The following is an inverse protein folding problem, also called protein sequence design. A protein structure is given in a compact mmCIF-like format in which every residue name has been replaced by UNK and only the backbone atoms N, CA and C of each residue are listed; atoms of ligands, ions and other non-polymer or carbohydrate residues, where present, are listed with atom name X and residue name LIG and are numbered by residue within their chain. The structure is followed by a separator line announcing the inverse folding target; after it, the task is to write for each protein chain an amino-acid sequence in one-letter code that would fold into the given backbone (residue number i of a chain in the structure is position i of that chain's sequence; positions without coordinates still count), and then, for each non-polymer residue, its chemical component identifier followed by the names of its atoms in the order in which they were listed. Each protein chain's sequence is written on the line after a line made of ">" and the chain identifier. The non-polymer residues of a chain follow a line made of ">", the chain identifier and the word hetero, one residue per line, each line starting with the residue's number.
data_IF_070527685127
#
_entry.id   IF_070527685127
#
_cell.length_a   1.000
_cell.length_b   1.000
_cell.length_c   1.000
_cell.angle_alpha   90.00
_cell.angle_beta   90.00
_cell.angle_gamma   90.00
#
_symmetry.space_group_name_H-M   'P 1'
#
loop_
_entity.id
_entity.type
_entity.pdbx_description
1 polymer ?
#
# COMPACT_ATOMS: atom_id res chain seq x y z
N UNK A 1 20.72 14.45 -10.86
CA UNK A 1 20.44 13.72 -12.24
C UNK A 1 19.37 13.41 -12.39
N UNK A 2 19.05 13.79 -13.76
CA UNK A 2 17.43 13.40 -14.23
C UNK A 2 18.04 12.02 -15.07
N UNK A 3 16.47 10.81 -14.81
CA UNK A 3 15.79 10.95 -15.94
C UNK A 3 14.51 10.37 -15.89
N UNK A 4 13.77 11.13 -16.29
CA UNK A 4 11.99 10.77 -16.56
C UNK A 4 12.41 9.79 -17.79
N UNK A 5 11.14 8.11 -17.54
CA UNK A 5 11.22 7.61 -18.67
C UNK A 5 9.51 7.69 -18.79
N UNK A 6 8.80 8.28 -19.35
CA UNK A 6 7.68 7.84 -20.57
C UNK A 6 7.97 6.72 -21.34
N UNK A 7 7.13 5.83 -21.10
CA UNK A 7 7.10 4.55 -22.16
C UNK A 7 5.83 4.73 -22.92
N UNK A 8 5.47 4.90 -23.83
CA UNK A 8 4.49 4.64 -25.13
C UNK A 8 4.76 3.02 -25.89
N UNK A 9 3.34 2.54 -25.90
CA UNK A 9 2.40 1.81 -26.73
C UNK A 9 3.21 0.62 -26.67
N UNK A 10 2.89 -0.62 -25.95
CA UNK A 10 2.69 -2.24 -26.66
C UNK A 10 3.17 -3.25 -25.90
N UNK A 11 1.81 -3.80 -24.99
CA UNK A 11 1.67 -5.38 -24.98
C UNK A 11 2.15 -5.58 -23.61
N UNK A 12 1.20 -6.16 -22.29
CA UNK A 12 1.83 -6.31 -21.44
C UNK A 12 2.79 -7.87 -21.45
N UNK A 13 4.19 -7.39 -21.03
CA UNK A 13 5.01 -8.46 -20.79
C UNK A 13 4.57 -9.59 -19.66
N UNK A 14 4.46 -11.11 -20.08
CA UNK A 14 3.96 -12.25 -19.17
C UNK A 14 4.94 -12.44 -18.01
N UNK A 15 4.46 -11.91 -16.31
CA UNK A 15 4.34 -12.07 -15.64
C UNK A 15 5.56 -13.85 -15.37
N UNK A 16 6.31 -13.68 -15.34
CA UNK A 16 7.29 -14.66 -14.65
C UNK A 16 7.86 -14.31 -13.58
N UNK A 17 7.20 -14.67 -12.47
CA UNK A 17 7.96 -14.61 -11.21
C UNK A 17 6.36 -15.33 -10.04
N UNK A 18 6.55 -16.71 -10.47
CA UNK A 18 5.99 -17.81 -9.47
C UNK A 18 7.27 -17.96 -9.02
N UNK A 19 7.13 -17.01 -7.28
CA UNK A 19 8.12 -17.40 -6.20
C UNK A 19 7.34 -17.74 -4.85
N UNK A 20 6.90 -19.49 -4.86
CA UNK A 20 6.71 -19.55 -3.67
C UNK A 20 8.11 -19.86 -3.05
N UNK A 21 9.02 -19.67 -2.12
CA UNK A 21 9.55 -20.71 -1.10
C UNK A 21 10.30 -19.62 0.24
N UNK A 22 9.73 -20.14 1.28
CA UNK A 22 10.94 -20.35 2.45
C UNK A 22 12.34 -19.73 2.27
N UNK A 23 13.11 -18.63 3.07
CA UNK A 23 14.05 -17.55 3.26
C UNK A 23 15.01 -18.82 2.63
N UNK A 24 15.79 -18.16 2.11
CA UNK A 24 17.28 -18.95 1.63
C UNK A 24 18.06 -17.31 1.98
N UNK A 25 18.81 -17.44 2.48
CA UNK A 25 20.04 -16.71 2.78
C UNK A 25 21.09 -16.56 1.51
N UNK A 26 21.53 -15.46 0.79
CA UNK A 26 22.53 -16.08 -0.23
C UNK A 26 23.94 -15.61 0.58
N UNK A 27 24.95 -16.36 0.53
CA UNK A 27 25.88 -16.16 1.13
C UNK A 27 26.82 -15.08 0.06
N UNK A 28 27.57 -14.28 0.48
CA UNK A 28 28.52 -12.97 -0.32
C UNK A 28 29.52 -13.76 -0.71
N UNK A 29 30.24 -13.03 -1.73
CA UNK A 29 31.27 -13.74 -2.91
C UNK A 29 32.68 -14.20 -1.65
N UNK A 30 33.37 -15.37 -2.32
CA UNK A 30 34.48 -16.07 -2.01
C UNK A 30 35.17 -15.94 -3.21
N UNK A 31 36.18 -15.42 -3.66
CA UNK A 31 36.70 -15.24 -4.97
C UNK A 31 37.60 -16.66 -4.68
N UNK A 32 37.91 -17.39 -5.84
CA UNK A 32 38.42 -18.53 -6.24
C UNK A 32 39.85 -18.45 -5.90
N UNK A 33 40.61 -19.24 -4.62
CA UNK A 33 41.61 -19.42 -5.03
C UNK A 33 42.12 -21.02 -4.71
N UNK A 34 43.51 -21.25 -5.55
CA UNK A 34 43.43 -22.57 -6.31
C UNK A 34 43.20 -24.07 -5.14
N UNK A 35 43.05 -25.16 -6.24
CA UNK A 35 43.45 -26.54 -5.54
C UNK A 35 44.69 -26.99 -5.65
N UNK A 36 44.99 -27.38 -3.97
CA UNK A 36 45.85 -27.80 -3.30
C UNK A 36 45.24 -29.31 -3.22
N UNK A 37 45.63 -30.23 -3.39
CA UNK A 37 45.52 -31.53 -3.27
C UNK A 37 46.17 -31.41 -1.51
N UNK A 38 45.81 -32.68 -0.81
CA UNK A 38 46.18 -33.36 0.39
C UNK A 38 45.19 -34.01 1.23
N UNK A 39 45.56 -35.24 1.73
CA UNK A 39 45.34 -36.35 2.38
C UNK A 39 43.41 -36.10 3.34
N UNK A 40 43.11 -37.42 3.13
CA UNK A 40 42.27 -37.76 3.65
C UNK A 40 42.04 -37.21 5.36
N UNK A 41 41.15 -37.00 5.73
CA UNK A 41 40.57 -37.32 7.16
C UNK A 41 39.13 -36.76 7.37
N UNK A 42 38.44 -37.00 7.99
CA UNK A 42 37.21 -37.22 8.33
C UNK A 42 36.15 -37.04 7.70
N UNK A 43 35.20 -38.13 7.70
CA UNK A 43 33.32 -37.36 7.30
C UNK A 43 33.26 -36.30 8.24
N UNK A 44 32.65 -35.27 7.90
CA UNK A 44 32.02 -34.41 8.48
C UNK A 44 31.28 -34.35 9.77
N UNK A 45 31.96 -34.99 10.96
CA UNK A 45 30.67 -34.86 12.36
C UNK A 45 29.94 -33.76 12.62
N UNK A 46 29.65 -32.99 11.93
CA UNK A 46 28.82 -31.74 12.39
C UNK A 46 27.16 -32.04 11.89
N UNK A 47 26.97 -33.34 11.20
CA UNK A 47 25.52 -33.45 11.16
C UNK A 47 25.25 -34.90 11.92
N UNK A 48 25.59 -35.34 12.61
CA UNK A 48 25.31 -37.11 12.58
C UNK A 48 23.66 -37.49 13.11
N UNK A 49 22.89 -36.29 13.51
CA UNK A 49 21.58 -35.99 13.55
C UNK A 49 20.64 -36.20 12.48
N UNK A 50 19.53 -36.82 11.70
CA UNK A 50 18.56 -36.59 11.02
C UNK A 50 17.60 -35.61 11.69
N UNK A 51 17.99 -34.16 10.78
CA UNK A 51 17.72 -33.40 10.51
C UNK A 51 15.89 -33.54 10.28
N UNK A 52 15.18 -33.12 11.47
CA UNK A 52 13.41 -33.24 11.45
C UNK A 52 13.30 -31.92 10.34
N UNK A 53 12.82 -32.08 9.92
CA UNK A 53 11.73 -31.01 9.43
C UNK A 53 11.06 -30.25 10.10
N UNK A 54 11.70 -29.59 11.09
CA UNK A 54 10.14 -28.65 11.52
C UNK A 54 10.08 -27.42 10.71
N UNK A 55 8.69 -28.11 10.43
CA UNK A 55 7.90 -26.82 9.83
C UNK A 55 7.51 -25.84 11.68
N UNK A 56 7.63 -24.81 11.61
CA UNK A 56 6.74 -24.18 13.20
C UNK A 56 5.83 -24.12 13.01
N UNK A 57 5.33 -24.81 13.97
CA UNK A 57 3.28 -24.47 14.36
C UNK A 57 3.02 -22.83 13.94
N UNK A 58 1.91 -22.44 13.72
CA UNK A 58 1.36 -21.03 13.09
C UNK A 58 0.75 -20.69 14.43
N UNK A 59 0.88 -19.56 15.04
CA UNK A 59 1.54 -19.40 16.43
C UNK A 59 0.96 -17.63 16.61
N UNK A 60 -0.18 -17.18 17.23
CA UNK A 60 -0.68 -16.21 17.72
C UNK A 60 0.05 -15.68 19.39
N UNK A 61 1.17 -14.79 18.90
CA UNK A 61 1.19 -13.92 20.22
C UNK A 61 0.34 -13.08 20.89
N UNK A 62 0.46 -13.37 22.17
CA UNK A 62 -1.10 -12.52 23.13
C UNK A 62 -0.03 -11.57 23.92
N UNK A 63 -0.51 -10.39 24.11
CA UNK A 63 0.55 -9.21 24.73
C UNK A 63 1.67 -9.78 25.83
N UNK A 64 0.69 -10.84 26.66
CA UNK A 64 1.89 -11.41 27.77
C UNK A 64 3.25 -11.95 27.04
N UNK A 65 3.45 -12.81 26.45
CA UNK A 65 4.41 -13.23 24.94
C UNK A 65 4.02 -14.63 25.26
N UNK A 66 2.49 -15.07 25.11
CA UNK A 66 1.93 -16.52 25.40
C UNK A 66 1.86 -16.44 24.04
N UNK A 67 2.28 -17.84 22.85
CA UNK A 67 2.00 -18.17 21.62
C UNK A 67 1.07 -19.13 21.83
N UNK A 68 -0.06 -18.57 20.89
CA UNK A 68 -0.99 -20.07 21.21
C UNK A 68 -1.04 -20.33 20.03
N UNK A 69 -1.34 -21.81 20.03
CA UNK A 69 -1.02 -22.61 18.54
C UNK A 69 -2.47 -22.08 17.81
N UNK A 70 -2.59 -22.07 16.42
CA UNK A 70 -3.51 -21.71 16.03
C UNK A 70 -3.71 -23.16 15.02
N UNK A 71 -2.87 -23.84 15.35
CA UNK A 71 -2.73 -25.33 13.99
C UNK A 71 -3.69 -26.66 14.90
N UNK A 72 -4.76 -25.86 15.47
CA UNK A 72 -5.82 -26.75 16.09
C UNK A 72 -6.61 -27.67 15.25
N UNK A 73 -7.58 -28.65 15.82
CA UNK A 73 -8.09 -29.41 15.17
C UNK A 73 -9.75 -28.39 14.79
N UNK A 74 -9.66 -27.57 15.46
CA UNK A 74 -10.69 -26.93 15.68
C UNK A 74 -10.39 -25.75 14.26
N UNK A 75 -9.33 -25.35 13.79
CA UNK A 75 -9.58 -24.48 12.86
C UNK A 75 -9.07 -25.35 11.93
N UNK A 76 -8.30 -26.40 11.68
CA UNK A 76 -8.21 -27.35 10.32
C UNK A 76 -9.65 -27.94 10.16
N UNK A 77 -11.03 -28.38 10.86
CA UNK A 77 -12.16 -28.44 10.57
C UNK A 77 -12.90 -26.84 9.99
N UNK A 78 -12.84 -26.30 10.38
CA UNK A 78 -13.36 -24.81 9.96
C UNK A 78 -12.88 -24.64 8.68
N UNK A 79 -11.61 -24.54 8.50
CA UNK A 79 -11.17 -24.43 6.81
C UNK A 79 -11.44 -25.21 6.03
N UNK A 80 -11.22 -26.35 6.60
CA UNK A 80 -11.78 -27.94 5.58
C UNK A 80 -13.58 -27.40 4.91
N UNK A 81 -14.07 -27.20 5.91
CA UNK A 81 -15.82 -27.06 5.91
C UNK A 81 -15.99 -25.55 5.04
N UNK A 82 -15.23 -24.92 4.85
CA UNK A 82 -14.85 -23.72 4.01
C UNK A 82 -14.53 -23.62 2.93
N UNK A 83 -13.66 -24.49 2.72
CA UNK A 83 -13.00 -24.87 0.93
C UNK A 83 -13.87 -25.89 0.53
N UNK A 84 -14.39 -26.72 1.09
CA UNK A 84 -15.58 -27.50 0.46
C UNK A 84 -16.35 -26.85 0.21
N UNK A 85 -17.12 -25.82 0.76
CA UNK A 85 -18.15 -25.02 0.68
C UNK A 85 -17.54 -24.29 -0.67
N UNK A 86 -16.72 -23.77 -0.63
CA UNK A 86 -16.60 -22.62 -1.58
C UNK A 86 -16.16 -23.55 -2.91
N UNK A 87 -15.71 -24.66 -2.47
CA UNK A 87 -15.17 -25.56 -4.01
C UNK A 87 -16.41 -25.81 -4.58
N UNK A 88 -17.08 -26.45 -3.72
CA UNK A 88 -18.71 -26.61 -4.63
C UNK A 88 -19.19 -25.99 -4.99
N UNK A 89 -19.56 -24.53 -4.26
CA UNK A 89 -20.06 -23.35 -4.86
C UNK A 89 -19.39 -23.00 -6.31
N UNK A 90 -18.01 -22.79 -6.24
CA UNK A 90 -17.50 -22.76 -7.81
C UNK A 90 -16.89 -23.85 -8.80
N UNK A 91 -18.00 -24.95 -8.69
CA UNK A 91 -18.19 -26.11 -9.36
C UNK A 91 -16.60 -26.90 -9.08
N UNK A 92 -15.99 -26.35 -8.56
CA UNK A 92 -14.39 -27.34 -8.35
C UNK A 92 -14.26 -28.31 -7.49
N UNK A 93 -13.39 -29.44 -7.92
CA UNK A 93 -13.20 -30.49 -7.15
C UNK A 93 -12.14 -30.18 -6.11
N UNK A 94 -12.67 -30.15 -4.92
CA UNK A 94 -11.60 -30.22 -3.71
C UNK A 94 -10.38 -31.96 -3.72
N UNK A 95 -9.14 -31.11 -4.35
CA UNK A 95 -8.31 -32.79 -4.33
C UNK A 95 -7.38 -32.64 -2.87
N UNK A 96 -8.23 -32.82 -1.88
CA UNK A 96 -8.00 -33.11 -0.44
C UNK A 96 -8.68 -33.97 0.08
N UNK A 97 -7.76 -35.09 0.91
CA UNK A 97 -8.42 -36.02 1.50
C UNK A 97 -7.62 -35.86 3.14
N UNK A 98 -8.39 -35.49 4.47
CA UNK A 98 -7.91 -35.31 5.51
C UNK A 98 -6.87 -37.04 6.14
N UNK A 99 -5.66 -36.69 6.67
CA UNK A 99 -5.26 -38.07 6.70
C UNK A 99 -5.13 -37.98 8.27
N UNK A 100 -4.51 -38.85 8.71
CA UNK A 100 -5.05 -39.14 10.85
C UNK A 100 -3.16 -38.68 10.84
N UNK A 101 -2.85 -37.67 10.34
CA UNK A 101 -2.01 -37.16 10.99
C UNK A 101 -2.23 -35.24 11.45
N UNK A 102 -0.99 -34.58 12.28
CA UNK A 102 -1.51 -33.72 12.74
C UNK A 102 -1.98 -32.98 11.85
N UNK A 103 -3.11 -32.06 12.87
CA UNK A 103 -3.84 -30.89 12.17
C UNK A 103 -2.48 -29.84 11.20
N UNK A 104 -1.91 -29.06 11.72
CA UNK A 104 -1.16 -28.52 11.13
C UNK A 104 -0.03 -29.36 9.78
N UNK A 105 -0.27 -30.50 9.34
CA UNK A 105 -0.16 -31.53 8.08
C UNK A 105 -0.87 -31.38 7.24
N UNK A 106 -2.25 -31.09 7.70
CA UNK A 106 -3.47 -31.35 7.18
C UNK A 106 -3.81 -30.01 6.74
N UNK A 107 -3.60 -28.53 7.34
CA UNK A 107 -3.92 -27.39 7.20
C UNK A 107 -2.83 -26.64 5.90
N UNK A 108 -1.41 -27.24 5.82
CA UNK A 108 -0.69 -26.57 5.11
C UNK A 108 -1.00 -27.78 3.34
N UNK A 109 -1.18 -28.78 3.70
CA UNK A 109 -1.90 -29.61 2.39
C UNK A 109 -2.93 -28.99 1.75
N UNK A 110 -4.36 -28.58 2.66
CA UNK A 110 -5.65 -27.97 2.10
C UNK A 110 -5.13 -26.69 1.60
N UNK A 111 -4.49 -25.68 2.39
CA UNK A 111 -3.58 -24.50 1.81
C UNK A 111 -3.33 -24.78 0.26
N UNK A 112 -2.42 -25.66 0.05
CA UNK A 112 -1.89 -25.92 -1.22
C UNK A 112 -2.38 -26.54 -2.01
N UNK A 113 -3.82 -27.10 -1.67
CA UNK A 113 -4.60 -27.51 -2.67
C UNK A 113 -5.88 -26.49 -2.89
N UNK A 114 -6.12 -25.40 -1.99
CA UNK A 114 -6.85 -24.54 -2.68
C UNK A 114 -6.11 -23.60 -3.13
N UNK A 115 -4.92 -23.15 -2.85
CA UNK A 115 -3.97 -22.42 -4.27
C UNK A 115 -3.56 -23.12 -5.19
N UNK A 116 -4.06 -24.29 -5.68
CA UNK A 116 -3.52 -24.95 -6.80
C UNK A 116 -4.80 -24.47 -7.73
N UNK A 117 -5.91 -25.13 -6.94
CA UNK A 117 -7.52 -24.96 -7.73
C UNK A 117 -8.04 -23.56 -8.36
N UNK A 118 -7.81 -22.83 -6.87
CA UNK A 118 -8.07 -21.72 -7.55
C UNK A 118 -7.65 -20.71 -8.26
N UNK A 119 -8.44 -19.75 -9.07
CA UNK A 119 -7.25 -18.78 -10.19
C UNK A 119 -7.26 -17.56 -9.38
N UNK A 120 -7.92 -17.44 -8.14
CA UNK A 120 -7.19 -16.44 -7.24
C UNK A 120 -6.12 -16.33 -6.37
N UNK A 121 -5.72 -15.84 -5.52
CA UNK A 121 -4.07 -15.69 -4.95
C UNK A 121 -4.96 -16.22 -3.60
N UNK A 122 -4.32 -17.10 -2.79
CA UNK A 122 -4.78 -17.45 -1.23
C UNK A 122 -3.79 -17.53 -0.30
N UNK A 123 -4.41 -16.61 0.86
CA UNK A 123 -3.54 -16.30 1.91
C UNK A 123 -4.54 -17.34 3.35
N UNK A 124 -3.60 -17.40 3.97
CA UNK A 124 -4.12 -17.88 5.50
C UNK A 124 -3.99 -16.81 6.23
N UNK A 125 -5.03 -15.80 6.93
CA UNK A 125 -5.40 -14.91 7.48
C UNK A 125 -6.11 -15.57 9.29
N UNK A 126 -5.99 -15.01 10.13
CA UNK A 126 -6.47 -15.16 11.84
C UNK A 126 -6.85 -13.77 12.10
N UNK A 127 -8.15 -13.70 12.38
CA UNK A 127 -9.11 -13.05 13.45
C UNK A 127 -9.75 -13.69 14.51
N UNK A 128 -9.57 -13.22 15.92
CA UNK A 128 -9.72 -13.58 17.03
C UNK A 128 -9.62 -14.96 17.36
N UNK A 129 -8.28 -15.58 17.00
CA UNK A 129 -8.26 -16.98 17.24
C UNK A 129 -8.38 -18.22 16.40
N UNK A 130 -9.06 -17.41 15.17
CA UNK A 130 -9.59 -18.36 14.42
C UNK A 130 -9.03 -17.87 13.07
N UNK A 131 -8.42 -19.05 12.50
CA UNK A 131 -7.69 -19.24 10.78
C UNK A 131 -8.71 -19.75 9.60
N UNK A 132 -8.85 -18.48 8.71
CA UNK A 132 -9.72 -18.27 7.58
C UNK A 132 -8.95 -18.55 6.18
N UNK A 133 -9.39 -18.71 5.35
CA UNK A 133 -8.74 -18.76 3.83
C UNK A 133 -9.26 -17.16 3.34
N UNK A 134 -8.07 -16.55 3.14
CA UNK A 134 -8.55 -14.87 2.41
C UNK A 134 -8.34 -15.22 0.91
N UNK A 135 -9.30 -15.14 0.21
CA UNK A 135 -8.73 -14.72 -1.43
C UNK A 135 -8.98 -13.75 -1.75
N UNK A 136 -7.86 -13.29 -2.27
CA UNK A 136 -7.69 -12.11 -2.92
C UNK A 136 -7.30 -12.01 -4.63
N UNK A 137 -7.55 -10.60 -5.38
CA UNK A 137 -7.36 -10.42 -6.69
C UNK A 137 -6.45 -8.99 -6.45
N UNK A 138 -5.54 -8.62 -7.35
CA UNK A 138 -5.05 -7.47 -7.34
C UNK A 138 -5.86 -7.03 -8.55
N UNK A 139 -6.01 -5.53 -8.53
CA UNK A 139 -6.54 -4.19 -9.24
C UNK A 139 -5.80 -3.90 -9.94
N UNK A 140 -5.89 -3.38 -11.61
CA UNK A 140 -4.99 -3.25 -12.32
C UNK A 140 -4.69 -1.15 -11.74
N UNK A 141 -3.47 -1.30 -11.48
CA UNK A 141 -3.56 0.14 -10.44
C UNK A 141 -1.74 0.83 -11.45
N UNK A 142 -2.13 1.67 -11.45
CA UNK A 142 -0.56 2.62 -11.86
C UNK A 142 0.73 2.19 -11.42
N UNK A 143 1.52 1.27 -11.93
CA UNK A 143 3.10 1.21 -11.24
C UNK A 143 3.32 2.26 -10.84
N UNK A 144 4.75 2.61 -9.82
CA UNK A 144 5.13 3.72 -9.46
C UNK A 144 4.97 5.60 -9.81
N UNK A 145 3.41 5.74 -10.00
CA UNK A 145 2.59 6.77 -9.56
C UNK A 145 2.37 7.05 -8.27
N UNK A 146 2.82 8.32 -7.80
CA UNK A 146 2.35 8.97 -7.05
C UNK A 146 1.29 10.25 -7.11
N UNK A 147 -0.09 9.80 -6.36
CA UNK A 147 -0.88 10.38 -6.11
C UNK A 147 -1.14 11.85 -4.77
N UNK A 148 -0.12 12.79 -5.02
CA UNK A 148 0.52 13.81 -3.93
C UNK A 148 -0.63 14.68 -4.42
N UNK A 149 -1.54 15.19 -3.88
CA UNK A 149 -2.55 16.29 -4.04
C UNK A 149 -1.88 17.64 -3.34
N UNK A 150 -1.51 18.17 -4.20
CA UNK A 150 -0.49 19.64 -3.69
C UNK A 150 -2.14 20.47 -3.35
N UNK A 151 -2.37 21.16 -2.03
CA UNK A 151 -2.90 22.36 -2.05
C UNK A 151 -2.36 23.51 -2.37
N UNK A 152 -1.10 23.95 -2.69
CA UNK A 152 -1.07 25.10 -2.98
C UNK A 152 -1.12 25.67 -3.82
N UNK A 153 -1.37 25.23 -4.98
CA UNK A 153 -2.70 25.61 -6.29
C UNK A 153 -3.77 26.32 -5.71
N UNK A 154 -4.51 25.65 -4.78
CA UNK A 154 -5.80 26.67 -4.68
C UNK A 154 -5.57 27.81 -4.40
N UNK A 155 -3.85 28.38 -4.08
CA UNK A 155 -3.54 29.53 -3.84
C UNK A 155 -3.60 30.55 -4.96
N UNK A 156 -4.12 30.03 -5.88
CA UNK A 156 -4.30 31.00 -7.28
C UNK A 156 -5.16 30.67 -7.74
N UNK A 157 -6.05 30.11 -7.34
CA UNK A 157 -7.64 30.05 -7.80
C UNK A 157 -8.37 31.69 -7.33
N UNK A 158 -9.71 31.39 -8.13
CA UNK A 158 -10.20 32.60 -7.48
C UNK A 158 -11.24 32.23 -5.85
N UNK A 159 -11.20 32.96 -4.91
CA UNK A 159 -11.65 32.42 -3.65
C UNK A 159 -12.78 31.95 -3.37
N UNK A 160 -13.46 31.84 -4.20
CA UNK A 160 -14.95 30.84 -4.37
C UNK A 160 -14.78 29.28 -4.78
N UNK A 161 -13.64 29.44 -6.00
CA UNK A 161 -13.72 28.40 -6.54
C UNK A 161 -12.54 27.75 -5.67
N UNK A 162 -11.29 28.56 -5.00
CA UNK A 162 -10.41 27.76 -3.90
C UNK A 162 -11.11 27.10 -2.73
N UNK A 163 -12.18 27.97 -2.43
CA UNK A 163 -12.96 27.53 -1.48
C UNK A 163 -13.46 25.84 -1.51
N UNK A 164 -14.13 26.00 -3.03
CA UNK A 164 -15.18 24.60 -3.61
C UNK A 164 -14.26 24.03 -2.97
N UNK A 165 -12.97 23.83 -3.70
CA UNK A 165 -12.19 23.32 -4.27
C UNK A 165 -11.22 22.55 -3.28
N UNK A 166 -11.21 23.13 -1.82
CA UNK A 166 -10.66 22.76 -0.55
C UNK A 166 -11.53 22.20 -0.30
N UNK A 167 -12.75 22.35 -0.21
CA UNK A 167 -14.00 21.68 0.35
C UNK A 167 -13.79 20.09 -0.06
N UNK A 168 -14.23 20.10 -1.48
CA UNK A 168 -13.64 18.88 -2.07
C UNK A 168 -12.78 17.90 -1.29
N UNK A 169 -11.09 18.21 -1.90
CA UNK A 169 -10.10 17.60 -0.99
C UNK A 169 -10.33 17.15 -0.38
N UNK A 170 -11.29 18.19 0.62
CA UNK A 170 -11.25 17.05 2.68
C UNK A 170 -12.16 16.12 2.17
N UNK A 171 -13.11 16.62 1.72
CA UNK A 171 -14.46 15.87 1.50
C UNK A 171 -13.51 14.05 1.37
N UNK A 172 -13.09 14.24 -0.40
CA UNK A 172 -12.10 13.47 -0.67
C UNK A 172 -11.26 12.36 0.18
N UNK A 173 -10.39 13.47 1.09
CA UNK A 173 -9.12 12.67 2.11
C UNK A 173 -10.27 12.49 3.24
N UNK A 174 -10.96 12.76 3.53
CA UNK A 174 -12.14 12.06 4.73
C UNK A 174 -12.71 10.48 4.89
N UNK A 175 -13.42 10.90 3.70
CA UNK A 175 -13.99 10.12 2.84
C UNK A 175 -13.32 8.07 2.32
N UNK A 176 -12.11 8.72 1.76
CA UNK A 176 -10.94 7.56 2.06
C UNK A 176 -10.21 7.18 3.15
N UNK A 177 -10.03 8.24 3.80
CA UNK A 177 -8.74 8.20 4.72
C UNK A 177 -7.24 8.56 4.36
N UNK A 178 -7.19 9.54 3.47
CA UNK A 178 -6.48 9.46 2.75
C UNK A 178 -5.58 10.48 3.62
N UNK A 179 -4.17 10.32 4.19
CA UNK A 179 -3.69 11.00 5.23
C UNK A 179 -2.68 12.02 4.70
N UNK A 180 -2.68 13.44 5.07
CA UNK A 180 -1.63 14.32 4.63
C UNK A 180 -0.40 14.12 4.95
N UNK A 181 0.41 14.88 4.00
CA UNK A 181 2.13 14.43 3.93
C UNK A 181 2.82 14.78 5.33
N UNK A 182 2.29 15.46 6.31
CA UNK A 182 2.54 15.83 7.70
C UNK A 182 2.28 14.78 8.96
N UNK A 183 1.34 13.71 7.99
CA UNK A 183 0.97 12.98 9.37
C UNK A 183 1.95 11.83 8.80
N UNK A 184 3.04 11.29 7.87
CA UNK A 184 4.09 10.54 7.75
C UNK A 184 5.23 10.14 8.34
N UNK A 185 6.03 9.18 8.36
CA UNK A 185 7.31 9.32 8.77
C UNK A 185 8.51 10.09 8.06
N UNK A 186 8.14 9.85 6.08
CA UNK A 186 8.80 10.59 5.19
C UNK A 186 8.55 12.34 5.67
N UNK A 187 7.91 12.95 5.97
CA UNK A 187 7.37 14.31 6.74
C UNK A 187 8.55 14.50 7.83
N UNK A 188 8.69 13.32 9.17
CA UNK A 188 9.27 13.88 9.98
C UNK A 188 10.70 13.88 9.54
N UNK A 189 11.24 12.97 8.60
CA UNK A 189 12.61 12.82 8.03
C UNK A 189 13.14 13.71 7.24
N UNK A 190 12.13 13.92 6.52
CA UNK A 190 12.49 16.05 5.49
C UNK A 190 12.44 16.64 5.99
N UNK A 191 11.47 16.53 7.30
CA UNK A 191 11.42 17.83 8.01
C UNK A 191 13.12 18.29 9.25
N UNK A 192 13.35 17.32 9.07
CA UNK A 192 14.81 16.83 9.95
C UNK A 192 16.05 17.26 9.30
N UNK A 193 16.14 16.72 7.94
CA UNK A 193 16.84 17.66 7.07
C UNK A 193 16.79 18.54 6.90
N UNK A 194 15.98 19.01 6.30
CA UNK A 194 15.65 20.51 6.14
C UNK A 194 16.18 22.05 6.99
N UNK A 195 15.65 21.14 8.50
CA UNK A 195 15.65 22.05 10.17
C UNK A 195 17.22 22.32 9.92
N UNK A 196 17.63 20.73 10.26
CA UNK A 196 19.45 20.75 9.95
C UNK A 196 20.62 20.41 8.99
N UNK A 197 19.82 21.08 7.77
CA UNK A 197 20.85 20.80 6.49
C UNK A 197 22.29 21.58 6.34
N UNK A 198 22.54 21.93 7.47
CA UNK A 198 24.28 22.62 7.54
C UNK A 198 24.74 21.53 7.83
N UNK A 199 24.34 20.39 8.80
CA UNK A 199 24.94 19.43 8.86
C UNK A 199 25.37 18.30 8.07
N UNK A 200 24.70 18.10 7.09
CA UNK A 200 24.02 17.25 5.67
C UNK A 200 25.70 17.65 4.54
N UNK A 201 25.82 18.98 4.26
CA UNK A 201 26.75 20.11 3.02
C UNK A 201 27.24 21.12 3.80
N UNK A 202 28.51 20.42 3.85
CA UNK A 202 29.69 21.42 4.61
C UNK A 202 29.66 22.25 3.41
N UNK A 203 29.38 22.07 2.05
CA UNK A 203 29.35 23.37 1.22
C UNK A 203 28.04 24.14 0.67
N UNK A 204 27.06 23.94 1.63
CA UNK A 204 25.91 24.58 1.77
C UNK A 204 26.15 26.37 2.05
N UNK A 205 25.73 27.25 1.31
CA UNK A 205 25.85 28.34 1.00
C UNK A 205 24.62 29.08 2.61
N UNK A 206 25.48 29.94 3.37
CA UNK A 206 23.92 30.44 4.11
C UNK A 206 23.06 30.87 3.96
N UNK A 207 22.90 31.09 2.65
CA UNK A 207 21.65 30.84 1.95
C UNK A 207 20.55 30.52 1.69
N UNK A 208 20.96 29.42 1.09
CA UNK A 208 20.64 27.71 1.06
C UNK A 208 19.77 26.97 2.46
N UNK A 209 21.41 27.52 3.54
CA UNK A 209 20.61 26.88 4.84
C UNK A 209 19.19 27.72 5.87
N UNK A 210 18.99 29.14 5.12
CA UNK A 210 18.01 29.65 5.21
C UNK A 210 16.79 29.60 4.91
N UNK A 211 16.82 28.96 3.28
CA UNK A 211 15.47 28.47 2.65
C UNK A 211 15.29 27.34 3.40
N UNK A 212 16.13 26.19 3.33
CA UNK A 212 15.73 25.46 3.53
C UNK A 212 14.97 25.01 5.71
N UNK A 213 15.69 25.63 6.21
CA UNK A 213 15.31 26.10 7.18
C UNK A 213 14.02 27.10 7.37
N UNK A 214 13.84 27.92 6.74
CA UNK A 214 12.27 28.79 6.65
C UNK A 214 11.04 28.10 5.80
N UNK A 215 11.48 26.90 4.60
CA UNK A 215 10.91 26.07 4.36
C UNK A 215 9.99 24.80 5.60
N UNK A 216 11.22 24.53 6.33
CA UNK A 216 10.83 23.76 7.43
C UNK A 216 9.57 24.20 8.33
N UNK A 217 9.97 25.64 8.67
CA UNK A 217 9.05 26.16 9.26
C UNK A 217 7.42 26.41 9.13
N UNK A 218 7.65 26.72 7.58
CA UNK A 218 6.52 26.77 6.68
C UNK A 218 5.63 25.75 6.88
N UNK A 219 6.22 24.52 7.04
CA UNK A 219 5.36 23.02 7.11
C UNK A 219 5.16 23.13 8.46
N UNK A 220 6.02 23.30 9.60
CA UNK A 220 5.83 23.25 11.31
C UNK A 220 4.64 23.73 11.78
N UNK A 221 4.57 25.40 11.36
CA UNK A 221 3.72 26.35 11.86
C UNK A 221 3.31 27.57 10.96
N UNK A 222 3.60 27.65 9.51
CA UNK A 222 3.69 28.55 8.70
C UNK A 222 1.91 28.25 8.03
N UNK A 223 1.63 28.84 6.92
CA UNK A 223 0.55 28.54 5.91
C UNK A 223 0.36 27.09 5.20
N UNK A 224 1.12 25.88 5.03
CA UNK A 224 1.19 24.83 4.91
C UNK A 224 1.12 24.40 6.10
N UNK A 225 1.24 24.19 6.91
CA UNK A 225 0.58 23.88 8.35
C UNK A 225 -1.10 24.14 8.51
N UNK A 226 -0.82 25.80 8.33
CA UNK A 226 -2.58 26.10 8.79
C UNK A 226 -3.49 25.17 7.85
N UNK A 227 -2.91 25.17 6.19
CA UNK A 227 -3.56 24.49 5.63
C UNK A 227 -4.25 23.05 5.64
N UNK A 228 -3.02 22.31 6.02
CA UNK A 228 -2.54 20.74 6.28
C UNK A 228 -3.81 20.37 7.45
N UNK A 229 -4.01 21.44 8.45
CA UNK A 229 -4.42 21.00 9.53
C UNK A 229 -5.56 21.40 9.33
N UNK A 230 -6.30 22.23 8.44
CA UNK A 230 -7.55 22.89 8.52
C UNK A 230 -8.18 21.05 7.32
N UNK A 231 -7.41 20.59 6.77
CA UNK A 231 -8.34 19.01 6.28
C UNK A 231 -8.89 18.23 6.88
N UNK A 232 -7.94 18.31 8.41
CA UNK A 232 -8.97 17.20 9.54
C UNK A 232 -10.09 17.58 10.24
N UNK A 233 -10.47 19.00 10.15
CA UNK A 233 -11.48 19.79 10.01
C UNK A 233 -12.80 19.11 9.89
N UNK A 234 -13.82 18.28 11.09
CA UNK A 234 -15.06 17.62 11.26
C UNK A 234 -15.97 18.54 10.07
N UNK A 235 -15.64 19.74 10.72
CA UNK A 235 -16.52 21.35 9.81
C UNK A 235 -15.88 21.69 8.59
N UNK A 236 -16.95 21.40 7.82
CA UNK A 236 -16.57 21.48 6.44
C UNK A 236 -16.19 23.45 6.21
N UNK A 237 -16.02 23.51 4.68
CA UNK A 237 -15.29 24.92 4.81
C UNK A 237 -17.29 25.09 3.74
N UNK A 238 -17.77 24.54 3.18
CA UNK A 238 -18.94 24.69 2.66
C UNK A 238 -20.35 23.86 3.19
N UNK A 239 -21.55 24.40 3.16
CA UNK A 239 -22.70 23.27 3.68
C UNK A 239 -23.26 22.37 2.21
N UNK A 240 -22.95 22.81 1.01
CA UNK A 240 -23.74 22.28 0.13
C UNK A 240 -22.57 21.92 -1.24
N UNK A 241 -21.54 21.11 -1.35
CA UNK A 241 -20.29 21.09 -2.21
C UNK A 241 -20.92 21.05 -3.43
N UNK A 242 -22.16 20.33 -3.71
CA UNK A 242 -22.26 20.16 -5.18
C UNK A 242 -23.30 21.28 -5.23
N UNK A 243 -24.20 21.76 -4.78
CA UNK A 243 -24.75 22.81 -5.10
C UNK A 243 -23.82 24.05 -5.40
N UNK A 244 -23.04 24.07 -4.58
CA UNK A 244 -21.68 25.52 -5.11
C UNK A 244 -21.10 24.94 -6.28
N UNK A 245 -20.41 23.74 -6.82
CA UNK A 245 -19.88 23.88 -7.80
C UNK A 245 -21.02 24.12 -9.09
N UNK A 246 -22.38 23.37 -9.05
CA UNK A 246 -23.48 23.75 -10.13
C UNK A 246 -23.77 25.70 -10.16
N UNK A 247 -23.63 25.76 -9.32
CA UNK A 247 -23.80 27.70 -8.81
C UNK A 247 -22.49 28.25 -9.35
N UNK A 248 -21.37 27.81 -9.54
CA UNK A 248 -20.58 28.59 -10.35
C UNK A 248 -20.12 28.52 -11.94
N UNK A 249 -20.02 29.87 -12.27
CA UNK A 249 -19.89 30.02 -13.54
C UNK A 249 -18.74 30.90 -13.68
N UNK A 250 -17.87 30.11 -15.07
CA UNK A 250 -16.35 30.52 -15.33
C UNK A 250 -16.46 30.88 -17.01
N UNK A 251 -15.75 31.97 -17.34
CA UNK A 251 -15.37 32.02 -18.74
C UNK A 251 -14.00 30.99 -19.12
N UNK A 252 -13.37 30.90 -18.48
CA UNK A 252 -12.28 30.50 -18.29
C UNK A 252 -11.99 28.62 -18.58
N UNK A 253 -11.00 28.31 -19.74
CA UNK A 253 -11.18 26.79 -19.93
C UNK A 253 -10.85 25.89 -18.84
N UNK A 254 -9.78 26.43 -18.09
CA UNK A 254 -9.06 25.36 -17.43
C UNK A 254 -9.82 25.45 -15.68
N UNK A 255 -10.90 26.72 -15.25
CA UNK A 255 -11.75 26.82 -14.57
C UNK A 255 -12.71 25.75 -14.51
N UNK A 256 -13.19 25.84 -15.64
CA UNK A 256 -14.39 25.03 -16.11
C UNK A 256 -14.06 23.45 -16.36
N UNK A 257 -12.86 23.26 -16.54
CA UNK A 257 -12.46 22.14 -16.79
C UNK A 257 -12.19 20.88 -15.26
N UNK A 258 -11.96 22.08 -14.33
CA UNK A 258 -11.56 22.19 -13.04
C UNK A 258 -13.14 21.59 -11.85
N UNK A 259 -14.02 22.34 -12.55
CA UNK A 259 -15.27 22.03 -12.17
C UNK A 259 -16.07 20.94 -12.69
N UNK A 260 -15.69 20.76 -14.22
CA UNK A 260 -16.15 19.52 -14.39
C UNK A 260 -15.90 17.68 -13.16
N UNK A 261 -14.34 18.18 -13.30
CA UNK A 261 -13.64 16.90 -12.38
C UNK A 261 -14.07 16.85 -10.80
N UNK A 262 -14.23 18.23 -10.67
CA UNK A 262 -14.93 18.03 -9.29
C UNK A 262 -16.49 17.44 -9.16
N UNK A 263 -16.97 17.66 -10.13
CA UNK A 263 -18.25 17.13 -10.07
C UNK A 263 -18.24 15.52 -10.46
N UNK A 264 -17.31 15.58 -11.62
CA UNK A 264 -16.87 13.58 -11.20
C UNK A 264 -16.54 13.23 -10.51
N UNK A 265 -15.91 13.60 -9.62
CA UNK A 265 -15.37 13.55 -8.17
C UNK A 265 -16.52 13.21 -6.94
N UNK A 266 -17.82 13.69 -7.12
CA UNK A 266 -18.80 13.49 -6.30
C UNK A 266 -19.08 12.27 -5.99
N UNK A 267 -19.29 11.68 -7.19
CA UNK A 267 -18.86 10.22 -7.27
C UNK A 267 -18.46 9.46 -6.08
N UNK A 268 -17.36 9.60 -6.14
CA UNK A 268 -15.88 9.02 -5.03
C UNK A 268 -16.77 9.10 -3.97
N UNK A 269 -17.12 10.24 -3.00
CA UNK A 269 -17.04 10.63 -1.59
C UNK A 269 -18.48 10.39 -1.37
N UNK A 270 -19.34 9.68 -2.84
CA UNK A 270 -20.80 9.76 -2.35
C UNK A 270 -21.25 8.58 -0.98
N UNK A 271 -22.38 8.89 -0.22
CA UNK A 271 -23.31 7.88 0.60
C UNK A 271 -22.83 6.24 -0.26
N UNK A 272 -22.36 5.35 0.64
CA UNK A 272 -22.20 4.04 -0.28
C UNK A 272 -20.85 3.71 -0.91
N UNK A 273 -20.19 4.57 -1.62
CA UNK A 273 -18.87 4.79 -2.67
C UNK A 273 -18.06 3.95 -1.51
N UNK A 274 -17.37 2.94 -2.28
CA UNK A 274 -16.05 2.31 -1.55
C UNK A 274 -14.97 3.42 -0.74
N UNK A 275 -14.56 3.31 0.45
CA UNK A 275 -13.54 3.94 0.51
C UNK A 275 -11.84 3.00 -0.59
N UNK A 276 -10.94 3.82 -0.75
CA UNK A 276 -10.02 3.23 -1.51
C UNK A 276 -8.75 2.46 -0.50
N UNK A 277 -8.78 3.25 0.74
CA UNK A 277 -8.26 2.37 1.31
C UNK A 277 -8.61 1.00 2.00
N UNK A 278 -9.89 0.92 1.54
CA UNK A 278 -10.37 -0.46 1.83
C UNK A 278 -10.08 -1.64 0.91
N UNK A 279 -9.02 -0.98 0.07
CA UNK A 279 -8.29 -2.13 -0.95
C UNK A 279 -7.21 -2.20 -0.30
N UNK A 280 -6.57 -1.70 0.62
CA UNK A 280 -5.07 -1.66 1.45
C UNK A 280 -5.03 -3.04 2.45
N UNK A 281 -4.76 -4.35 1.26
CA UNK A 281 -4.37 -5.50 2.22
C UNK A 281 -3.21 -5.72 1.87
N UNK A 282 -2.58 -5.75 3.15
CA UNK A 282 -0.78 -6.28 3.30
C UNK A 282 -1.10 -8.16 2.88
N UNK A 283 -1.06 -8.40 1.69
CA UNK A 283 -0.73 -9.90 1.19
C UNK A 283 0.50 -10.40 1.36
N UNK A 284 1.14 -9.87 2.05
CA UNK A 284 2.89 -10.15 2.49
C UNK A 284 3.41 -9.93 3.99
N UNK A 285 2.06 -9.72 4.45
CA UNK A 285 2.15 -9.01 6.26
C UNK A 285 3.44 -10.00 7.00
N UNK A 286 4.11 -9.63 7.43
CA UNK A 286 4.95 -9.89 8.32
C UNK A 286 5.05 -8.90 9.27
N UNK A 287 4.86 -9.69 10.77
CA UNK A 287 5.19 -8.89 12.10
C UNK A 287 6.17 -8.41 12.53
N UNK A 288 7.46 -8.44 12.14
CA UNK A 288 9.07 -7.73 12.48
C UNK A 288 9.39 -7.55 10.68
N UNK A 289 9.11 -7.24 9.94
CA UNK A 289 9.92 -6.94 8.73
C UNK A 289 10.87 -5.78 8.76
N UNK A 290 12.15 -6.46 8.17
CA UNK A 290 13.43 -6.09 8.18
C UNK A 290 13.24 -4.78 7.37
N UNK A 291 12.11 -4.40 6.62
CA UNK A 291 11.75 -3.22 5.91
C UNK A 291 10.10 -3.02 5.35
N UNK A 292 9.75 -1.95 6.37
CA UNK A 292 8.20 -2.22 5.96
C UNK A 292 7.74 -1.62 4.74
N UNK A 293 6.52 -2.50 4.19
CA UNK A 293 5.89 -2.41 2.79
C UNK A 293 5.65 -0.77 3.03
N UNK A 294 5.46 -0.52 1.75
CA UNK A 294 5.11 1.09 0.59
C UNK A 294 3.62 0.95 1.01
N UNK A 295 3.01 1.61 1.85
CA UNK A 295 1.99 1.57 2.08
C UNK A 295 0.59 2.45 0.79
N UNK A 296 -0.17 2.48 0.60
CA UNK A 296 -0.93 3.05 -0.07
C UNK A 296 -1.55 4.41 0.55
N UNK A 297 -1.33 4.74 1.58
CA UNK A 297 -1.60 5.83 2.11
C UNK A 297 -0.29 6.65 2.11
N UNK A 298 0.91 5.86 1.77
CA UNK A 298 1.99 7.29 1.42
C UNK A 298 2.03 7.29 0.29
N UNK A 299 1.42 6.66 -0.92
CA UNK A 299 1.00 6.70 -2.12
C UNK A 299 0.02 7.61 -2.46
N UNK A 300 -1.19 7.79 -1.84
CA UNK A 300 -1.86 8.76 -2.09
C UNK A 300 -2.44 9.70 -1.06
N UNK A 301 -1.88 10.72 -1.07
CA UNK A 301 -1.40 11.81 0.00
C UNK A 301 -2.21 13.51 -0.27
N UNK A 302 -2.70 14.15 0.40
CA UNK A 302 -2.68 15.48 0.35
C UNK A 302 -1.32 16.21 0.92
N UNK A 303 -0.97 16.43 0.37
CA UNK A 303 0.67 17.70 0.19
C UNK A 303 0.36 19.39 0.19
N UNK A 304 1.36 19.97 0.95
CA UNK A 304 0.99 21.37 0.43
C UNK A 304 1.89 21.41 -0.87
N UNK A 305 3.08 21.12 -1.20
CA UNK A 305 3.22 21.37 -2.62
C UNK A 305 4.37 20.01 -2.97
N UNK A 306 4.08 20.20 -4.54
CA UNK A 306 4.93 19.03 -5.28
C UNK A 306 6.14 19.50 -6.15
N UNK A 307 6.26 20.97 -6.12
CA UNK A 307 7.40 21.66 -6.02
C UNK A 307 8.84 22.08 -5.47
N UNK A 308 8.42 21.72 -4.35
CA UNK A 308 9.32 22.74 -2.97
C UNK A 308 10.38 20.98 -3.03
N UNK A 309 11.12 21.57 -1.90
CA UNK A 309 12.23 21.10 -1.67
C UNK A 309 11.95 19.74 -0.34
N UNK A 310 10.87 20.27 0.01
CA UNK A 310 10.21 19.33 1.43
C UNK A 310 9.70 17.97 0.73
N UNK A 311 9.07 17.73 -0.33
CA UNK A 311 8.14 17.30 -1.56
C UNK A 311 9.65 16.38 -1.88
N UNK A 312 10.92 17.28 -2.48
CA UNK A 312 11.56 16.55 -3.19
C UNK A 312 12.96 15.25 -2.49
N UNK A 313 12.70 15.78 -0.64
CA UNK A 313 13.04 14.80 0.04
C UNK A 313 12.50 13.43 0.44
N UNK A 314 10.93 14.10 0.86
CA UNK A 314 10.25 13.04 0.80
C UNK A 314 10.06 11.77 -0.10
N UNK A 315 10.09 12.36 -1.74
CA UNK A 315 9.89 11.68 -2.62
C UNK A 315 11.93 10.53 -2.50
N UNK A 316 12.61 10.96 -2.39
CA UNK A 316 14.24 10.57 -2.12
C UNK A 316 14.10 9.52 -0.68
N UNK A 317 13.19 9.25 -0.16
CA UNK A 317 13.34 8.39 1.21
C UNK A 317 11.99 7.29 0.65
N UNK A 318 10.84 8.25 -0.05
CA UNK A 318 9.94 6.74 -0.68
C UNK A 318 10.77 6.17 -1.59
N UNK A 319 11.27 6.67 -2.41
CA UNK A 319 12.29 5.95 -3.73
C UNK A 319 13.10 4.74 -2.65
N UNK A 320 14.05 4.97 -1.80
CA UNK A 320 14.90 4.43 -1.10
C UNK A 320 13.74 3.27 -0.28
N UNK A 321 12.76 3.04 -0.03
CA UNK A 321 12.19 2.55 0.40
C UNK A 321 11.37 1.05 -0.47
N UNK A 322 10.98 1.87 -1.67
CA UNK A 322 10.36 1.50 -2.41
C UNK A 322 11.51 0.17 -3.29
N UNK A 323 13.18 0.57 -3.03
CA UNK A 323 13.74 -0.76 -3.93
C UNK A 323 14.16 -1.52 -2.88
N UNK A 324 13.55 -0.90 -1.00
CA UNK A 324 14.48 -2.25 -0.48
C UNK A 324 12.83 -2.95 -0.10
N UNK A 325 11.50 -2.84 -0.40
CA UNK A 325 10.58 -3.20 -0.23
C UNK A 325 9.71 -3.54 -1.00
N UNK A 326 8.57 -4.06 -0.85
CA UNK A 326 7.28 -4.38 -1.77
C UNK A 326 6.52 -3.20 -0.99
N UNK A 327 4.97 -3.10 -2.77
CA UNK A 327 4.21 -1.78 -2.49
C UNK A 327 3.47 -2.23 -2.34
N UNK A 328 2.46 -1.48 -1.49
CA UNK A 328 0.79 -2.24 -1.13
C UNK A 328 -0.25 -1.77 -2.71
N UNK A 329 -0.67 -2.25 -3.58
CA UNK A 329 -1.69 -1.93 -4.32
C UNK A 329 -2.83 -2.35 -4.19
N UNK A 330 -3.99 -1.44 -4.35
CA UNK A 330 -5.35 -2.29 -4.10
C UNK A 330 -5.73 -3.58 -4.61
N UNK A 331 -6.58 -4.22 -3.85
CA UNK A 331 -6.67 -6.04 -3.91
C UNK A 331 -8.16 -5.81 -3.27
N UNK A 332 -8.53 -6.32 -4.19
CA UNK A 332 -10.39 -6.91 -3.57
C UNK A 332 -9.73 -8.36 -2.74
N UNK A 333 -10.91 -8.34 -1.56
CA UNK A 333 -10.14 -9.76 -0.68
C UNK A 333 -11.45 -10.13 -0.21
N UNK A 334 -11.86 -11.50 0.08
CA UNK A 334 -13.04 -12.45 0.44
C UNK A 334 -12.43 -13.51 1.30
N UNK A 335 -13.09 -13.18 2.13
CA UNK A 335 -12.77 -14.51 3.27
C UNK A 335 -13.60 -15.46 3.67
N UNK A 336 -13.40 -16.72 3.59
CA UNK A 336 -14.04 -18.11 3.18
C UNK A 336 -14.47 -18.61 4.82
N UNK A 337 -15.44 -18.81 4.66
CA UNK A 337 -16.34 -18.92 6.13
C UNK A 337 -17.51 -20.53 5.33
N UNK A 338 -17.65 -21.41 6.46
CA UNK A 338 -18.26 -22.45 6.05
C UNK A 338 -19.72 -22.20 5.51
N UNK A 339 -20.01 -20.98 5.83
CA UNK A 339 -21.17 -20.39 5.33
C UNK A 339 -21.24 -19.34 4.00
N UNK A 340 -19.95 -19.26 3.47
CA UNK A 340 -19.84 -18.10 2.08
C UNK A 340 -21.06 -18.76 1.13
N UNK A 341 -21.92 -18.15 1.23
CA UNK A 341 -23.18 -18.21 -0.02
C UNK A 341 -22.76 -17.71 -1.63
N UNK A 342 -21.77 -16.75 -1.83
CA UNK A 342 -21.29 -15.96 -3.06
C UNK A 342 -20.20 -16.16 -3.86
N UNK A 343 -19.46 -16.70 -4.70
CA UNK A 343 -18.53 -16.77 -5.33
C UNK A 343 -17.76 -15.21 -5.16
N UNK A 344 -16.56 -15.25 -4.88
CA UNK A 344 -15.26 -13.96 -5.55
C UNK A 344 -16.02 -13.21 -6.48
N UNK A 345 -16.30 -11.83 -6.25
CA UNK A 345 -16.30 -10.99 -7.22
C UNK A 345 -15.67 -10.20 -6.71
N UNK A 346 -15.24 -8.86 -8.12
CA UNK A 346 -14.49 -7.91 -8.05
C UNK A 346 -15.04 -6.83 -8.63
N UNK A 347 -15.13 -5.56 -8.48
CA UNK A 347 -15.55 -4.67 -8.72
C UNK A 347 -14.53 -3.75 -9.55
N UNK A 348 -14.55 -2.59 -9.89
CA UNK A 348 -13.80 -1.80 -11.04
C UNK A 348 -13.54 -0.34 -10.35
N UNK A 349 -13.83 -0.24 -8.97
CA UNK A 349 -13.81 1.20 -8.22
C UNK A 349 -12.01 1.80 -8.19
N UNK A 350 -11.24 0.69 -7.69
CA UNK A 350 -9.47 1.48 -7.90
C UNK A 350 -9.33 1.90 -9.33
N UNK A 351 -9.46 1.22 -10.31
CA UNK A 351 -9.13 1.15 -11.55
C UNK A 351 -10.16 2.74 -12.20
N UNK A 352 -11.25 2.86 -11.75
CA UNK A 352 -11.55 4.12 -12.57
C UNK A 352 -11.15 5.52 -11.36
N UNK A 353 -11.15 4.91 -10.21
CA UNK A 353 -10.76 5.81 -9.14
C UNK A 353 -9.30 6.71 -9.68
N UNK A 354 -8.46 5.65 -9.79
CA UNK A 354 -6.78 5.90 -10.54
C UNK A 354 -7.05 6.92 -11.70
N UNK A 355 -7.99 6.75 -12.16
CA UNK A 355 -7.86 7.31 -13.77
C UNK A 355 -8.79 8.53 -13.58
N UNK A 356 -9.58 8.77 -12.91
CA UNK A 356 -10.36 10.33 -12.21
C UNK A 356 -8.73 11.04 -11.66
N UNK A 357 -8.11 10.25 -10.69
CA UNK A 357 -7.34 11.02 -9.81
C UNK A 357 -5.51 11.61 -10.73
N UNK A 358 -6.13 10.77 -12.06
CA UNK A 358 -4.72 11.09 -12.87
C UNK A 358 -4.65 12.27 -13.62
N UNK A 359 -6.52 12.09 -14.03
CA UNK A 359 -7.22 13.80 -14.64
C UNK A 359 -7.08 14.81 -13.56
N UNK A 360 -7.32 14.49 -12.45
CA UNK A 360 -7.01 15.47 -11.40
C UNK A 360 -6.00 16.17 -11.32
N UNK A 361 -5.11 15.37 -11.35
CA UNK A 361 -3.40 15.57 -10.59
C UNK A 361 -3.14 16.27 -12.00
N UNK A 362 -3.21 16.21 -13.07
CA UNK A 362 -2.38 16.42 -14.10
C UNK A 362 -3.33 17.85 -14.70
N UNK A 363 -4.54 17.88 -14.25
CA UNK A 363 -5.04 19.33 -14.69
C UNK A 363 -4.64 20.10 -13.63
N UNK A 364 -4.43 19.73 -12.51
CA UNK A 364 -4.07 20.97 -11.16
C UNK A 364 -2.20 21.49 -11.69
N UNK A 365 -1.51 20.31 -11.69
CA UNK A 365 -0.29 20.66 -11.90
C UNK A 365 0.43 21.62 -13.33
N UNK A 366 -0.53 21.54 -14.46
CA UNK A 366 -0.38 21.96 -15.53
C UNK A 366 -1.00 23.04 -15.84
N UNK A 367 -1.95 23.65 -15.07
CA UNK A 367 -3.08 25.02 -15.42
C UNK A 367 -3.32 25.86 -14.02
N UNK A 368 -2.31 25.20 -12.79
CA UNK A 368 -2.52 26.10 -11.38
C UNK A 368 -1.30 25.70 -11.48
#
# INVERSE_FOLDING_TARGET
>A
MQTVIETTNGRPGTTYYQRGRMHRHQPGNRQQKEKKVAAGRNRNDFLTGRILPVTPDYCMEIRAGEKISLTTRENFDFLYRSALRYSGLVGLRLPFRPTGKSPRMNIVKLYRAMDTILPEHVNLEEENGRLYFCLYRFHEWPEYKLFWIPLEFTERLPEKLGRITLEFIRQLARHHGIPKSTDTSYYEMAHDYLEDYRLYDEEATAGEIRRKAALAKLYEKGKAHRILEKMDNSKGFLADLEGEIRKYHTKKNNERALLELLMEGTAYISHGSPSIMQYSYDWAYEEAPDFRPVGLDTRIMVTWSVKDAMNDEMKSYFNSDYQESYVITPVTTFHLTPDTEKPFSMDDFPERFSQWLTCFIKLITNNF
#
